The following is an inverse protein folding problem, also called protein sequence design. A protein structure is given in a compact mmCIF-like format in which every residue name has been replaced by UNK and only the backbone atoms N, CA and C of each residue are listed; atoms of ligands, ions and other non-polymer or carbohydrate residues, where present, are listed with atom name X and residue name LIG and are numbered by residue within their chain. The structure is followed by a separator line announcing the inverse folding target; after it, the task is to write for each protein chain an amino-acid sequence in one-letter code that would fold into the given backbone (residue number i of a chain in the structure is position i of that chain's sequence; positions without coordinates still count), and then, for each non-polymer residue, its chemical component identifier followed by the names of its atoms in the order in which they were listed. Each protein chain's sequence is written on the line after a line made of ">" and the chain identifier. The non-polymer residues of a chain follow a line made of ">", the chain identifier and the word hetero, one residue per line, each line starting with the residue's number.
data_IF_506134245897
#
_entry.id   IF_506134245897
#
_cell.length_a   1.000
_cell.length_b   1.000
_cell.length_c   1.000
_cell.angle_alpha   90.00
_cell.angle_beta   90.00
_cell.angle_gamma   90.00
#
_symmetry.space_group_name_H-M   'P 1'
#
loop_
_entity.id
_entity.type
_entity.pdbx_description
1 polymer ?
#
# COMPACT_ATOMS: atom_id res chain seq x y z
N UNK A 1 10.08 -17.78 5.32
CA UNK A 1 9.70 -19.30 5.94
C UNK A 1 10.89 -19.88 6.12
N UNK A 2 10.73 -20.33 7.27
CA UNK A 2 12.22 -20.97 7.77
C UNK A 2 12.72 -22.53 7.06
N UNK A 3 13.88 -22.21 7.07
CA UNK A 3 13.93 -23.92 6.42
C UNK A 3 14.81 -24.54 7.71
N UNK A 4 15.48 -25.72 7.41
CA UNK A 4 15.82 -26.87 8.23
C UNK A 4 16.67 -27.55 7.67
N UNK A 5 17.09 -27.98 8.47
CA UNK A 5 18.28 -29.52 8.09
C UNK A 5 18.37 -30.60 8.80
N UNK A 6 17.96 -31.46 8.62
CA UNK A 6 17.95 -32.87 9.85
C UNK A 6 19.59 -33.61 9.76
N UNK A 7 19.45 -33.33 11.44
CA UNK A 7 20.79 -33.71 11.34
C UNK A 7 21.57 -34.99 11.53
N UNK A 8 20.63 -35.92 10.68
CA UNK A 8 20.65 -37.39 11.12
C UNK A 8 20.84 -38.35 9.29
N UNK A 9 20.70 -37.01 8.54
CA UNK A 9 20.94 -37.38 7.11
C UNK A 9 21.17 -36.38 5.77
N UNK A 10 20.66 -35.01 7.05
CA UNK A 10 21.24 -33.75 6.09
C UNK A 10 20.16 -33.67 4.25
N UNK A 11 19.09 -33.77 5.05
CA UNK A 11 17.46 -33.71 4.35
C UNK A 11 17.81 -32.16 4.45
N UNK A 12 17.49 -31.52 3.41
CA UNK A 12 16.69 -29.76 3.94
C UNK A 12 15.16 -29.54 3.75
N UNK A 13 14.98 -29.49 4.81
CA UNK A 13 13.13 -29.47 5.47
C UNK A 13 12.32 -27.97 5.09
N UNK A 14 11.79 -27.75 4.43
CA UNK A 14 10.49 -26.15 5.22
C UNK A 14 10.16 -27.01 6.39
N UNK A 15 9.55 -26.27 7.41
CA UNK A 15 9.22 -26.00 8.29
C UNK A 15 7.93 -26.96 8.26
N UNK A 16 6.84 -26.82 7.49
CA UNK A 16 5.94 -27.58 7.50
C UNK A 16 6.20 -29.10 7.13
N UNK A 17 7.13 -29.29 6.76
CA UNK A 17 7.97 -31.02 6.32
C UNK A 17 8.66 -31.97 7.27
N UNK A 18 8.97 -30.61 8.26
CA UNK A 18 9.66 -31.61 9.14
C UNK A 18 9.25 -32.86 10.41
N UNK A 19 8.16 -32.49 10.61
CA UNK A 19 7.18 -33.61 11.11
C UNK A 19 7.24 -35.05 10.18
N UNK A 20 6.76 -34.51 8.61
CA UNK A 20 6.75 -35.85 7.79
C UNK A 20 7.84 -35.99 7.00
N UNK A 21 8.95 -35.80 7.95
CA UNK A 21 10.14 -36.40 7.72
C UNK A 21 10.87 -37.37 8.70
N UNK A 22 10.66 -36.30 10.31
CA UNK A 22 10.61 -37.42 11.69
C UNK A 22 10.29 -38.39 11.59
N UNK A 23 8.57 -38.65 11.00
CA UNK A 23 8.05 -39.62 10.77
C UNK A 23 8.74 -40.99 9.70
N UNK A 24 9.54 -40.65 8.76
CA UNK A 24 10.02 -41.30 7.87
C UNK A 24 11.62 -41.75 7.98
N UNK A 25 12.11 -40.54 8.44
CA UNK A 25 13.87 -40.74 8.51
C UNK A 25 14.42 -41.32 10.41
N UNK A 26 14.48 -42.41 10.17
CA UNK A 26 14.37 -43.16 11.25
C UNK A 26 15.85 -42.39 12.59
N UNK A 27 16.68 -41.71 12.31
CA UNK A 27 18.11 -41.16 12.59
C UNK A 27 17.70 -39.82 12.55
N UNK A 28 17.01 -38.92 12.47
CA UNK A 28 16.09 -37.83 12.86
C UNK A 28 15.89 -37.61 14.44
N UNK A 29 16.99 -37.37 14.78
CA UNK A 29 17.16 -37.05 16.26
C UNK A 29 17.22 -34.97 16.62
N UNK A 30 18.09 -34.72 15.71
CA UNK A 30 17.56 -32.95 15.79
C UNK A 30 17.60 -32.44 14.30
N UNK A 31 16.92 -31.25 13.83
CA UNK A 31 17.35 -30.27 12.95
C UNK A 31 17.96 -29.12 13.61
N UNK A 32 18.52 -28.99 12.38
CA UNK A 32 19.43 -26.93 12.69
C UNK A 32 18.69 -25.93 11.60
N UNK A 33 18.30 -25.47 12.08
CA UNK A 33 17.91 -24.21 11.65
C UNK A 33 19.20 -23.51 10.40
N UNK A 34 18.58 -23.18 8.85
CA UNK A 34 19.95 -22.82 8.26
C UNK A 34 19.90 -21.33 8.43
N UNK A 35 19.22 -20.59 8.63
CA UNK A 35 19.24 -19.06 8.72
C UNK A 35 19.62 -18.79 9.91
N UNK A 36 19.23 -19.13 11.45
CA UNK A 36 20.15 -18.94 12.58
C UNK A 36 21.80 -20.16 13.11
N UNK A 37 21.33 -21.40 12.03
CA UNK A 37 22.32 -22.32 12.43
C UNK A 37 22.61 -22.79 14.37
N UNK A 38 21.11 -22.71 14.86
CA UNK A 38 20.64 -23.45 15.77
C UNK A 38 20.19 -24.97 16.03
N UNK A 39 20.32 -25.48 16.75
CA UNK A 39 19.86 -26.95 16.63
C UNK A 39 18.96 -26.87 17.58
N UNK A 40 18.04 -27.73 17.10
CA UNK A 40 16.51 -28.04 17.69
C UNK A 40 16.31 -29.07 17.65
N UNK A 41 16.29 -29.74 19.04
CA UNK A 41 16.10 -31.70 19.45
C UNK A 41 14.53 -31.78 19.29
N UNK A 42 14.29 -33.20 19.01
CA UNK A 42 12.86 -33.75 18.78
C UNK A 42 11.74 -32.14 18.18
N UNK A 43 11.01 -32.24 19.08
CA UNK A 43 9.86 -30.69 18.78
C UNK A 43 9.96 -29.78 18.79
N UNK A 44 10.89 -28.92 19.36
CA UNK A 44 11.51 -27.18 19.33
C UNK A 44 11.87 -26.68 18.58
N UNK A 45 11.93 -26.81 17.08
CA UNK A 45 11.69 -26.43 15.71
C UNK A 45 10.02 -26.04 15.22
N UNK A 46 9.26 -26.60 16.51
CA UNK A 46 7.89 -25.96 16.43
C UNK A 46 7.76 -24.43 17.12
N UNK A 47 8.38 -24.62 18.31
CA UNK A 47 8.55 -23.08 18.46
C UNK A 47 9.22 -22.14 17.89
N UNK A 48 9.90 -22.34 16.82
CA UNK A 48 10.80 -21.63 16.21
C UNK A 48 10.01 -21.17 14.72
N UNK A 49 9.22 -19.18 14.34
CA UNK A 49 8.51 -18.78 14.37
C UNK A 49 9.10 -17.83 13.14
N UNK A 50 10.03 -17.11 14.11
CA UNK A 50 11.17 -15.46 13.67
C UNK A 50 12.55 -16.31 13.68
N UNK A 51 13.58 -16.32 12.67
CA UNK A 51 14.95 -16.30 12.64
C UNK A 51 15.54 -14.79 12.94
N UNK A 52 17.00 -15.13 13.51
CA UNK A 52 17.58 -13.69 13.97
C UNK A 52 17.91 -12.89 12.32
N UNK A 53 18.14 -11.98 12.28
CA UNK A 53 18.72 -11.36 11.05
C UNK A 53 20.06 -11.52 10.44
N UNK A 54 20.26 -11.33 9.36
CA UNK A 54 21.51 -11.27 8.89
C UNK A 54 22.24 -10.25 9.49
N UNK A 55 21.84 -9.02 9.94
CA UNK A 55 22.55 -8.36 10.91
C UNK A 55 23.08 -8.46 12.14
N UNK A 56 22.28 -9.65 12.75
CA UNK A 56 22.42 -9.96 14.10
C UNK A 56 23.71 -11.28 13.61
N UNK A 57 23.49 -11.75 12.82
CA UNK A 57 24.47 -13.13 12.22
C UNK A 57 25.35 -12.58 12.13
N UNK A 58 25.92 -11.66 11.52
CA UNK A 58 27.29 -11.30 11.05
C UNK A 58 27.85 -10.32 11.74
N UNK A 59 27.24 -8.92 11.93
CA UNK A 59 27.65 -7.86 13.22
C UNK A 59 27.97 -8.20 14.29
N UNK A 60 27.52 -9.43 14.82
CA UNK A 60 27.80 -9.78 16.38
C UNK A 60 28.17 -8.62 17.27
N UNK A 61 28.90 -8.42 18.05
CA UNK A 61 29.37 -7.26 19.06
C UNK A 61 29.37 -5.88 18.82
N UNK A 62 29.22 -6.01 17.62
CA UNK A 62 28.81 -4.66 16.67
C UNK A 62 27.25 -4.31 16.62
N UNK A 63 26.72 -5.37 16.79
CA UNK A 63 25.26 -5.67 16.27
C UNK A 63 24.23 -4.46 18.04
N UNK A 64 24.09 -3.19 16.97
CA UNK A 64 22.97 -2.53 17.96
C UNK A 64 22.05 -3.02 17.61
N UNK A 65 21.33 -4.11 17.88
CA UNK A 65 20.04 -4.32 17.27
C UNK A 65 18.99 -3.44 17.84
N UNK A 66 17.56 -3.78 18.06
CA UNK A 66 16.63 -2.99 17.98
C UNK A 66 16.62 -2.68 19.48
N UNK A 67 16.73 -3.03 20.29
CA UNK A 67 17.37 -3.02 21.58
C UNK A 67 17.65 -1.43 22.24
N UNK A 68 18.78 -0.86 21.12
CA UNK A 68 19.39 0.44 21.72
C UNK A 68 18.62 1.71 20.92
N UNK A 69 17.67 1.43 19.95
CA UNK A 69 17.00 2.40 19.59
C UNK A 69 15.38 2.72 20.01
N UNK A 70 14.87 3.46 20.46
CA UNK A 70 13.44 3.25 20.94
C UNK A 70 12.17 2.62 19.77
N UNK A 71 11.21 1.98 20.03
CA UNK A 71 10.51 1.15 18.59
C UNK A 71 9.98 2.51 17.56
N UNK A 72 10.22 3.56 18.05
CA UNK A 72 9.94 4.79 17.09
C UNK A 72 10.93 4.75 16.10
N UNK A 73 11.57 3.39 15.84
CA UNK A 73 12.58 4.41 14.69
C UNK A 73 12.34 3.37 13.44
N UNK A 74 11.19 2.26 13.74
CA UNK A 74 10.88 1.52 12.64
C UNK A 74 10.02 2.21 11.49
N UNK A 75 10.19 2.68 10.28
CA UNK A 75 9.04 3.50 9.80
C UNK A 75 7.70 2.51 9.74
N UNK A 76 7.21 2.79 10.59
CA UNK A 76 5.32 1.81 10.58
C UNK A 76 4.55 2.47 8.96
N UNK A 77 4.66 0.89 9.35
CA UNK A 77 3.88 0.75 7.53
C UNK A 77 2.35 1.64 7.70
N UNK A 78 2.45 1.93 6.37
CA UNK A 78 1.06 2.61 6.45
C UNK A 78 -0.50 1.19 6.94
N UNK A 79 0.08 0.05 7.03
CA UNK A 79 -1.08 -0.55 7.75
C UNK A 79 -0.89 -0.81 9.24
N UNK A 80 0.33 -0.88 9.62
CA UNK A 80 0.43 -0.60 11.38
C UNK A 80 -0.48 0.62 11.83
N UNK A 81 0.17 1.40 11.09
CA UNK A 81 -0.68 2.73 11.98
C UNK A 81 -2.15 2.84 11.74
N UNK A 82 -2.77 1.63 10.49
CA UNK A 82 -4.01 1.76 10.44
C UNK A 82 -4.56 0.88 11.30
N UNK A 83 -3.86 -0.55 11.85
CA UNK A 83 -4.30 -1.50 12.94
C UNK A 83 -4.00 -0.80 14.29
N UNK A 84 -3.31 0.38 14.79
CA UNK A 84 -3.34 1.14 15.49
C UNK A 84 -4.34 1.71 15.57
N UNK A 85 -4.83 2.45 14.32
CA UNK A 85 -5.86 3.58 14.29
C UNK A 85 -7.39 2.58 14.68
N UNK A 86 -7.27 0.92 14.43
CA UNK A 86 -8.10 0.70 14.33
C UNK A 86 -8.50 -0.04 16.10
N UNK A 87 -7.47 -0.50 16.65
CA UNK A 87 -7.23 -0.99 18.27
C UNK A 87 -7.43 0.28 19.10
N UNK A 88 -7.24 1.76 18.77
CA UNK A 88 -7.46 2.81 19.69
C UNK A 88 -8.58 3.55 19.28
N UNK A 89 -9.30 2.94 18.49
CA UNK A 89 -10.78 3.58 18.53
C UNK A 89 -11.90 3.17 19.26
N UNK A 90 -12.41 3.97 20.30
CA UNK A 90 -13.16 3.51 20.76
C UNK A 90 -14.27 4.62 21.15
N UNK A 91 -15.50 4.12 21.11
CA UNK A 91 -16.87 5.11 20.86
C UNK A 91 -17.59 4.92 22.50
N UNK A 92 -18.00 5.59 23.31
CA UNK A 92 -18.36 5.37 24.90
C UNK A 92 -20.03 5.66 24.68
N UNK A 93 -20.51 7.08 23.69
CA UNK A 93 -21.66 7.29 23.55
C UNK A 93 -22.85 5.92 22.98
N UNK A 94 -22.51 5.14 22.05
CA UNK A 94 -23.31 4.32 21.34
C UNK A 94 -23.01 3.17 21.02
N UNK A 95 -23.46 2.37 22.20
CA UNK A 95 -22.96 1.17 23.00
C UNK A 95 -22.98 -0.19 21.87
N UNK A 96 -24.04 -0.17 20.73
CA UNK A 96 -23.73 -1.10 19.47
C UNK A 96 -22.52 -0.85 18.71
N UNK A 97 -22.19 0.50 18.67
CA UNK A 97 -21.17 0.78 17.88
C UNK A 97 -20.20 0.38 18.72
N UNK A 98 -19.48 0.90 20.24
CA UNK A 98 -18.59 -0.64 20.74
C UNK A 98 -18.49 -1.58 20.16
N UNK A 99 -19.70 -2.49 20.57
CA UNK A 99 -19.98 -3.59 20.17
C UNK A 99 -19.00 -4.47 18.91
N UNK A 100 -19.59 -3.29 18.04
CA UNK A 100 -19.03 -3.57 16.81
C UNK A 100 -16.93 -2.84 16.39
N UNK A 101 -17.09 -2.27 16.73
CA UNK A 101 -15.83 -1.62 17.11
C UNK A 101 -14.68 -2.73 18.03
N UNK A 102 -15.20 -3.22 19.13
CA UNK A 102 -14.50 -4.10 19.44
C UNK A 102 -14.24 -5.10 18.70
N UNK A 103 -15.38 -5.70 18.42
CA UNK A 103 -15.21 -7.04 17.34
C UNK A 103 -14.22 -6.88 16.21
N UNK A 104 -14.35 -5.83 15.93
CA UNK A 104 -13.49 -5.69 14.51
C UNK A 104 -11.83 -5.26 15.33
N UNK A 105 -11.98 -5.12 16.00
CA UNK A 105 -10.53 -5.34 17.23
C UNK A 105 -10.19 -5.92 17.25
N UNK A 106 -10.50 -7.37 17.33
CA UNK A 106 -9.86 -8.68 17.68
C UNK A 106 -8.97 -9.23 16.29
N UNK A 107 -9.21 -8.61 14.73
CA UNK A 107 -9.06 -8.87 13.60
C UNK A 107 -7.67 -8.50 13.38
N UNK A 108 -6.04 -9.35 13.21
CA UNK A 108 -5.09 -8.63 13.11
C UNK A 108 -5.26 -7.86 11.61
N UNK A 109 -6.11 -8.33 10.79
CA UNK A 109 -6.01 -7.30 9.41
C UNK A 109 -7.54 -6.46 8.78
N UNK A 110 -7.42 -5.72 9.52
CA UNK A 110 -8.43 -5.14 9.03
C UNK A 110 -8.29 -3.90 7.02
N UNK A 111 -9.30 -4.12 6.44
CA UNK A 111 -8.56 -3.95 4.92
C UNK A 111 -8.59 -1.90 5.21
N UNK A 112 -7.96 -1.26 4.43
CA UNK A 112 -8.01 0.69 4.69
C UNK A 112 -8.47 1.14 3.56
N UNK A 113 -9.47 0.72 2.88
CA UNK A 113 -10.10 1.05 1.67
C UNK A 113 -11.33 0.58 2.31
N UNK A 114 -12.65 1.60 2.52
CA UNK A 114 -14.23 1.72 2.61
C UNK A 114 -14.17 0.71 1.67
N UNK A 115 -14.58 0.17 0.39
CA UNK A 115 -15.37 -0.99 -0.32
C UNK A 115 -14.39 -2.31 0.11
N UNK A 116 -13.08 -2.24 0.56
CA UNK A 116 -12.88 -3.75 1.01
C UNK A 116 -13.18 -3.64 2.31
N UNK A 117 -13.19 -2.90 3.17
CA UNK A 117 -13.98 -2.67 4.76
C UNK A 117 -15.14 -3.37 4.58
N UNK A 118 -15.94 -2.76 3.82
CA UNK A 118 -17.91 -2.82 3.94
C UNK A 118 -17.58 -4.39 3.25
N UNK A 119 -16.53 -5.09 2.79
CA UNK A 119 -16.71 -6.41 1.92
C UNK A 119 -16.17 -7.00 3.09
N UNK A 120 -14.77 -7.16 3.42
CA UNK A 120 -14.58 -7.63 4.89
C UNK A 120 -15.73 -7.53 5.96
N UNK A 121 -16.21 -6.53 6.11
CA UNK A 121 -17.40 -6.74 7.66
C UNK A 121 -18.87 -7.77 7.31
N UNK A 122 -18.58 -7.49 6.02
CA UNK A 122 -19.96 -8.27 5.32
C UNK A 122 -19.73 -9.93 5.38
N UNK A 123 -18.68 -10.46 5.04
CA UNK A 123 -18.47 -11.39 4.72
C UNK A 123 -17.82 -12.01 5.90
N UNK A 124 -16.79 -11.56 6.51
CA UNK A 124 -15.86 -12.06 7.86
C UNK A 124 -16.77 -11.62 8.98
N UNK A 125 -17.30 -10.61 9.44
CA UNK A 125 -18.06 -10.33 10.54
C UNK A 125 -19.75 -10.38 10.52
N UNK A 126 -20.20 -10.87 9.35
CA UNK A 126 -21.54 -10.89 8.67
C UNK A 126 -22.53 -9.88 9.51
N UNK A 127 -22.02 -8.79 9.71
CA UNK A 127 -22.70 -7.35 10.20
C UNK A 127 -23.44 -6.99 8.74
N UNK A 128 -25.10 -6.76 8.87
CA UNK A 128 -26.18 -6.06 7.66
C UNK A 128 -26.40 -5.26 7.92
N UNK A 129 -25.88 -4.23 9.21
CA UNK A 129 -26.22 -2.85 9.45
C UNK A 129 -25.67 -1.77 8.83
N UNK A 130 -25.55 -1.59 7.38
CA UNK A 130 -24.60 -0.58 6.90
C UNK A 130 -24.65 0.76 7.50
N UNK A 131 -25.24 1.49 7.60
CA UNK A 131 -25.28 2.64 8.94
C UNK A 131 -24.48 2.55 9.69
N UNK A 132 -24.40 1.46 10.95
CA UNK A 132 -23.70 1.17 11.60
C UNK A 132 -21.74 0.93 11.62
N UNK A 133 -22.09 0.47 9.85
CA UNK A 133 -20.77 -0.05 9.58
C UNK A 133 -19.87 0.66 8.79
N UNK A 134 -20.80 1.92 8.43
CA UNK A 134 -20.17 3.36 7.91
C UNK A 134 -19.98 4.07 8.99
N UNK A 135 -20.53 4.57 9.81
CA UNK A 135 -20.15 5.27 11.08
C UNK A 135 -18.84 4.64 11.96
N UNK A 136 -18.89 3.27 11.96
CA UNK A 136 -17.18 2.62 12.53
C UNK A 136 -16.25 3.00 11.72
N UNK A 137 -16.74 2.75 10.20
CA UNK A 137 -16.06 3.36 8.91
C UNK A 137 -15.13 5.06 9.15
N UNK A 138 -16.28 5.94 9.53
CA UNK A 138 -15.70 7.32 9.77
C UNK A 138 -14.73 7.80 10.98
N UNK A 139 -15.22 6.79 12.43
CA UNK A 139 -14.68 6.95 13.32
C UNK A 139 -12.72 6.27 12.49
N UNK A 140 -12.47 5.01 12.64
CA UNK A 140 -11.76 4.61 11.69
C UNK A 140 -10.92 5.72 10.96
N UNK A 141 -11.28 6.12 9.67
CA UNK A 141 -10.83 7.56 9.06
C UNK A 141 -10.65 8.73 10.17
N UNK A 142 -11.15 9.25 10.49
CA UNK A 142 -10.65 10.36 11.41
C UNK A 142 -9.58 9.91 12.29
N UNK A 143 -9.79 8.66 12.84
CA UNK A 143 -8.80 8.39 14.06
C UNK A 143 -6.89 8.02 13.11
N UNK A 144 -7.32 7.73 11.86
CA UNK A 144 -6.13 7.42 11.17
C UNK A 144 -5.79 8.58 10.24
N UNK A 145 -6.51 9.86 10.09
CA UNK A 145 -5.87 11.16 10.18
C UNK A 145 -5.43 12.13 11.05
N UNK A 146 -5.94 11.98 12.24
CA UNK A 146 -5.51 12.40 13.66
C UNK A 146 -4.31 11.81 13.66
N UNK A 147 -3.85 10.45 13.29
CA UNK A 147 -1.99 9.58 13.64
C UNK A 147 -1.13 10.57 12.40
N UNK A 148 -1.93 11.32 11.67
CA UNK A 148 -0.83 11.84 10.57
C UNK A 148 0.11 12.67 11.71
N UNK A 149 1.21 12.93 11.38
CA UNK A 149 1.68 14.47 11.62
C UNK A 149 0.79 15.35 10.95
N UNK A 150 0.53 16.61 11.76
CA UNK A 150 -0.15 17.71 11.42
C UNK A 150 0.72 18.74 10.91
N UNK A 151 1.20 18.73 10.42
CA UNK A 151 0.77 20.53 9.45
C UNK A 151 -0.53 20.99 8.86
N UNK A 152 -1.49 22.13 9.71
CA UNK A 152 -2.47 22.51 9.22
C UNK A 152 -3.74 21.85 8.97
N UNK A 153 -4.65 22.42 9.67
CA UNK A 153 -5.41 23.58 9.71
C UNK A 153 -6.81 23.40 11.05
N UNK A 154 -6.25 23.96 12.17
CA UNK A 154 -7.03 24.91 12.77
C UNK A 154 -8.64 25.00 12.84
N UNK A 155 -9.26 24.46 13.81
CA UNK A 155 -11.09 25.42 14.07
C UNK A 155 -11.12 26.74 14.12
N UNK A 156 -12.30 27.12 14.69
CA UNK A 156 -12.54 28.55 13.98
C UNK A 156 -12.49 29.59 14.90
N UNK A 157 -12.04 30.93 14.62
CA UNK A 157 -12.67 32.07 15.04
C UNK A 157 -12.64 32.96 15.85
N UNK A 158 -12.55 34.34 16.45
CA UNK A 158 -12.05 35.84 16.91
C UNK A 158 -11.18 35.61 17.23
N UNK A 159 -10.30 36.68 17.74
CA UNK A 159 -10.25 38.49 17.47
C UNK A 159 -9.57 38.94 18.14
N UNK A 160 -8.80 40.16 17.38
CA UNK A 160 -8.41 41.07 16.40
C UNK A 160 -8.00 42.00 16.15
N UNK A 161 -7.29 42.76 14.91
CA UNK A 161 -7.17 44.27 14.89
C UNK A 161 -5.09 43.83 15.25
N UNK A 162 -4.05 45.18 14.90
CA UNK A 162 -3.77 45.59 13.95
C UNK A 162 -2.47 46.45 13.27
N UNK A 163 -2.21 47.05 12.62
CA UNK A 163 -1.56 48.00 12.18
C UNK A 163 -0.34 47.53 11.92
N UNK A 164 0.55 47.20 10.22
CA UNK A 164 1.79 48.41 9.63
C UNK A 164 2.72 47.71 9.76
N UNK A 165 3.89 47.50 8.87
CA UNK A 165 4.65 48.13 7.86
C UNK A 165 5.54 49.49 8.12
N UNK A 166 6.54 49.70 7.18
CA UNK A 166 7.37 48.89 6.14
C UNK A 166 8.67 49.31 5.95
N UNK A 167 9.45 48.92 4.97
CA UNK A 167 11.26 49.35 4.21
C UNK A 167 12.01 48.61 4.91
N UNK A 168 13.25 48.17 4.19
CA UNK A 168 13.53 48.49 2.87
C UNK A 168 14.15 47.45 1.96
N UNK A 169 14.21 47.31 0.70
CA UNK A 169 14.65 46.54 0.13
C UNK A 169 15.92 46.11 -0.12
N UNK A 170 16.45 44.86 -0.64
CA UNK A 170 17.06 44.66 -1.83
C UNK A 170 16.96 43.23 -2.43
N UNK A 171 17.43 42.83 -3.92
CA UNK A 171 16.74 42.06 -4.68
C UNK A 171 17.50 40.55 -4.56
N UNK A 172 17.59 39.25 -4.50
CA UNK A 172 17.39 38.81 -6.23
C UNK A 172 15.80 38.08 -5.50
N UNK A 173 14.95 38.52 -6.47
CA UNK A 173 13.52 38.09 -6.85
C UNK A 173 13.20 36.42 -8.11
N UNK A 174 12.57 35.93 -7.92
CA UNK A 174 11.20 35.51 -7.79
C UNK A 174 10.20 36.28 -9.30
N UNK A 175 9.20 35.67 -9.01
CA UNK A 175 7.91 34.87 -9.17
C UNK A 175 7.04 35.40 -9.47
N UNK A 176 6.23 34.47 -10.48
CA UNK A 176 4.70 35.15 -10.82
C UNK A 176 3.92 34.12 -10.46
N UNK A 177 2.90 33.93 -9.04
CA UNK A 177 1.49 33.42 -8.46
C UNK A 177 0.56 33.41 -9.67
N UNK A 178 0.07 32.52 -9.41
CA UNK A 178 -1.17 31.55 -9.44
C UNK A 178 -1.92 30.11 -8.59
N UNK A 179 -2.57 30.01 -7.61
CA UNK A 179 -4.33 30.25 -7.56
C UNK A 179 -4.61 29.03 -7.63
N UNK A 180 -5.19 28.51 -6.62
CA UNK A 180 -6.43 27.10 -6.39
C UNK A 180 -6.38 25.99 -7.61
N UNK A 181 -6.05 24.96 -7.52
CA UNK A 181 -6.56 24.15 -8.86
C UNK A 181 -6.79 22.89 -8.03
N UNK A 182 -7.61 22.40 -8.78
CA UNK A 182 -8.26 20.67 -8.10
C UNK A 182 -7.47 19.32 -8.39
N UNK A 183 -7.24 18.46 -7.90
CA UNK A 183 -6.55 17.24 -8.10
C UNK A 183 -7.02 16.77 -9.36
N UNK A 184 -6.66 16.56 -10.70
CA UNK A 184 -6.83 16.38 -11.75
C UNK A 184 -6.16 14.89 -11.59
N UNK A 185 -7.31 13.63 -11.81
CA UNK A 185 -7.25 12.53 -11.21
C UNK A 185 -6.25 11.33 -12.34
N UNK A 186 -5.25 10.96 -12.39
CA UNK A 186 -4.12 10.63 -13.24
C UNK A 186 -4.63 9.91 -14.12
N UNK A 187 -4.30 9.68 -15.09
CA UNK A 187 -4.83 9.60 -16.70
C UNK A 187 -4.50 8.17 -16.34
N UNK A 188 -5.49 6.97 -16.97
CA UNK A 188 -5.29 5.42 -16.77
C UNK A 188 -5.25 5.04 -17.96
N UNK A 189 -4.14 5.96 -18.69
CA UNK A 189 -3.21 5.28 -20.48
C UNK A 189 -3.61 4.09 -20.59
N UNK A 190 -2.97 3.12 -19.94
CA UNK A 190 -3.02 1.84 -19.98
C UNK A 190 -4.36 1.14 -19.92
N UNK A 191 -5.16 1.77 -19.45
CA UNK A 191 -6.57 1.12 -19.65
C UNK A 191 -7.22 1.65 -20.89
N UNK A 192 -7.10 2.76 -20.96
CA UNK A 192 -7.81 3.51 -22.62
C UNK A 192 -6.90 2.72 -23.72
N UNK A 193 -6.44 2.69 -23.96
CA UNK A 193 -5.29 1.69 -24.97
C UNK A 193 -5.98 0.34 -25.12
N UNK A 194 -6.36 -0.42 -23.63
CA UNK A 194 -7.20 -1.10 -23.83
C UNK A 194 -8.69 -1.48 -24.16
N UNK A 195 -9.04 -0.56 -24.23
CA UNK A 195 -10.57 -0.64 -24.27
C UNK A 195 -10.58 -0.23 -25.48
N UNK A 196 -10.01 0.84 -26.42
CA UNK A 196 -9.98 1.01 -27.76
C UNK A 196 -9.58 0.01 -28.34
N UNK A 197 -8.34 -0.48 -27.90
CA UNK A 197 -7.26 -1.84 -29.03
C UNK A 197 -8.65 -3.13 -28.78
N UNK A 198 -9.73 -3.35 -27.57
CA UNK A 198 -10.80 -4.13 -27.59
C UNK A 198 -11.87 -3.85 -28.19
N UNK A 199 -11.92 -2.54 -29.23
CA UNK A 199 -13.19 -2.06 -29.46
C UNK A 199 -13.38 -2.62 -30.85
N UNK A 200 -11.91 -2.34 -31.40
CA UNK A 200 -11.59 -2.91 -32.72
C UNK A 200 -11.54 -4.80 -33.14
N UNK A 201 -12.24 -4.88 -33.85
CA UNK A 201 -12.63 -6.56 -34.60
C UNK A 201 -11.16 -7.34 -34.31
N UNK A 202 -10.09 -7.02 -34.81
CA UNK A 202 -8.65 -7.44 -35.10
C UNK A 202 -7.79 -7.24 -33.99
N UNK A 203 -7.87 -6.57 -32.97
CA UNK A 203 -7.18 -5.96 -32.06
C UNK A 203 -5.97 -4.99 -32.43
N UNK A 204 -6.26 -4.69 -34.19
CA UNK A 204 -4.96 -3.78 -34.53
C UNK A 204 -6.06 -2.43 -34.86
N UNK A 205 -5.63 -1.38 -35.04
CA UNK A 205 -5.69 0.06 -35.10
C UNK A 205 -4.71 0.51 -35.57
N UNK A 206 -5.25 1.84 -36.45
CA UNK A 206 -3.70 2.44 -36.75
C UNK A 206 -3.50 3.67 -35.47
N UNK A 207 -2.02 3.60 -35.66
CA UNK A 207 -1.51 4.96 -34.43
C UNK A 207 -2.32 6.53 -34.53
N UNK A 208 -2.57 6.72 -35.76
CA UNK A 208 -3.09 8.02 -35.83
C UNK A 208 -4.72 8.30 -35.16
N UNK A 209 -5.26 6.83 -35.54
CA UNK A 209 -6.65 6.90 -35.67
C UNK A 209 -6.85 6.30 -33.96
N UNK A 210 -6.33 5.27 -32.89
CA UNK A 210 -5.90 4.93 -31.83
C UNK A 210 -5.89 6.30 -31.27
N UNK A 211 -4.73 7.41 -31.53
CA UNK A 211 -4.45 8.10 -30.93
C UNK A 211 -5.86 9.31 -30.67
N UNK A 212 -6.61 9.50 -31.60
CA UNK A 212 -7.21 10.44 -31.78
C UNK A 212 -8.61 9.97 -30.99
N UNK A 213 -9.06 9.01 -31.24
CA UNK A 213 -10.30 8.38 -30.17
C UNK A 213 -9.54 8.38 -28.66
N UNK A 214 -8.39 8.25 -28.52
CA UNK A 214 -8.15 8.43 -26.98
C UNK A 214 -8.28 9.81 -26.67
N UNK A 215 -7.77 10.56 -27.75
CA UNK A 215 -7.64 12.26 -27.08
C UNK A 215 -9.13 12.47 -27.13
N UNK A 216 -10.28 12.31 -27.86
CA UNK A 216 -11.46 12.89 -27.95
C UNK A 216 -12.17 11.97 -26.32
N UNK A 217 -11.96 10.63 -26.31
CA UNK A 217 -12.20 9.90 -24.98
C UNK A 217 -11.81 11.10 -23.55
N UNK A 218 -10.19 11.49 -23.65
CA UNK A 218 -10.29 12.39 -22.88
C UNK A 218 -10.34 14.13 -22.50
N UNK A 219 -10.59 14.42 -23.45
CA UNK A 219 -11.54 15.52 -23.78
C UNK A 219 -13.11 15.47 -23.38
N UNK A 220 -13.72 14.38 -23.54
CA UNK A 220 -15.28 14.11 -23.42
C UNK A 220 -15.21 13.81 -21.97
N UNK A 221 -14.97 13.24 -21.27
CA UNK A 221 -14.58 12.84 -19.92
C UNK A 221 -13.88 13.93 -19.46
N UNK A 222 -13.84 14.87 -19.61
CA UNK A 222 -12.80 16.15 -19.17
C UNK A 222 -11.90 15.41 -17.64
N UNK A 223 -11.51 14.52 -18.10
CA UNK A 223 -9.85 14.02 -17.57
C UNK A 223 -9.02 14.70 -17.35
N UNK A 224 -8.47 16.00 -17.79
CA UNK A 224 -7.64 17.23 -17.81
C UNK A 224 -7.63 18.33 -18.57
N UNK A 225 -7.08 19.27 -17.93
CA UNK A 225 -6.89 20.73 -18.69
C UNK A 225 -5.58 20.51 -19.44
N UNK A 226 -4.71 19.59 -19.43
CA UNK A 226 -3.44 19.61 -20.14
C UNK A 226 -3.30 19.67 -22.15
N UNK A 227 -2.24 20.75 -22.02
CA UNK A 227 -2.34 20.98 -23.73
C UNK A 227 -2.22 19.69 -24.62
N UNK A 228 -3.05 19.49 -25.85
CA UNK A 228 -3.25 18.48 -26.68
C UNK A 228 -1.33 18.07 -26.73
N UNK A 229 -0.80 19.10 -26.84
CA UNK A 229 0.63 18.33 -27.23
C UNK A 229 1.37 18.20 -25.77
N UNK A 230 1.19 18.11 -24.77
CA UNK A 230 1.38 17.04 -23.61
C UNK A 230 0.86 15.60 -23.83
N UNK A 231 -0.58 15.86 -23.61
CA UNK A 231 -1.43 14.52 -24.08
C UNK A 231 -0.80 13.77 -24.84
N UNK A 232 -0.28 14.28 -26.11
CA UNK A 232 0.34 13.75 -27.67
C UNK A 232 1.49 13.21 -27.48
N UNK A 233 2.40 13.13 -25.94
CA UNK A 233 3.37 12.98 -25.53
C UNK A 233 3.41 11.64 -24.80
N UNK A 234 2.31 12.02 -23.59
CA UNK A 234 2.56 11.09 -22.69
C UNK A 234 1.59 10.19 -23.35
N UNK A 235 0.54 9.78 -24.70
CA UNK A 235 0.61 9.11 -25.38
C UNK A 235 1.65 7.87 -25.96
N UNK A 236 2.24 8.38 -26.40
CA UNK A 236 3.62 7.79 -26.88
C UNK A 236 4.09 7.39 -25.68
N UNK A 237 4.53 8.52 -24.58
CA UNK A 237 5.17 7.15 -23.33
C UNK A 237 4.64 6.15 -22.98
N UNK A 238 3.32 6.50 -22.57
CA UNK A 238 2.41 4.67 -22.05
C UNK A 238 2.33 4.09 -23.05
N UNK A 239 2.49 4.40 -24.41
CA UNK A 239 2.56 2.80 -25.15
C UNK A 239 4.00 1.91 -25.60
N UNK A 240 5.24 3.01 -25.29
CA UNK A 240 6.54 3.02 -25.10
C UNK A 240 6.62 1.74 -23.42
N UNK A 241 5.85 2.12 -22.27
CA UNK A 241 6.86 1.62 -21.20
C UNK A 241 5.86 0.65 -20.41
N UNK A 242 5.09 -0.16 -21.43
CA UNK A 242 4.07 -1.15 -21.56
C UNK A 242 4.48 -2.53 -22.36
N UNK A 243 5.08 -3.06 -21.90
CA UNK A 243 4.73 -4.61 -22.34
C UNK A 243 3.73 -5.47 -23.03
N UNK A 244 2.88 -4.90 -23.04
CA UNK A 244 1.70 -5.30 -23.86
C UNK A 244 0.71 -4.49 -25.00
N UNK A 245 1.29 -3.71 -25.48
CA UNK A 245 0.95 -3.44 -26.93
C UNK A 245 2.40 -3.40 -27.83
N UNK A 246 2.14 -3.90 -28.99
CA UNK A 246 3.18 -4.22 -30.01
C UNK A 246 2.83 -3.22 -31.50
N UNK A 247 3.69 -1.92 -31.13
CA UNK A 247 3.79 -1.55 -32.62
C UNK A 247 4.19 -2.03 -33.63
N UNK A 248 3.42 -2.48 -34.33
CA UNK A 248 3.45 -2.89 -35.60
C UNK A 248 3.82 -2.22 -36.93
N UNK A 249 4.94 -1.09 -37.44
CA UNK A 249 4.15 -0.39 -38.57
C UNK A 249 4.06 -1.11 -40.51
N UNK A 250 3.08 -0.87 -40.39
CA UNK A 250 2.83 -1.64 -41.41
C UNK A 250 2.98 -0.65 -43.07
N UNK A 251 4.46 -0.67 -43.65
CA UNK A 251 4.53 -0.07 -45.28
C UNK A 251 3.62 -1.23 -46.15
N UNK A 252 3.31 -0.03 -47.02
CA UNK A 252 2.63 -0.91 -47.82
C UNK A 252 2.82 0.07 -49.36
N UNK A 253 2.75 -0.77 -50.74
CA UNK A 253 3.13 -0.12 -51.91
C UNK A 253 1.52 1.01 -52.17
N UNK A 254 2.19 1.90 -53.11
CA UNK A 254 1.15 2.15 -53.91
C UNK A 254 0.71 1.68 -54.99
#
# INVERSE_FOLDING_TARGET
>A
MVFFVCEGCNETLKKNKVDAHAGRCRNCWAVSCVDCSVVFEGNDYATHTSCISEAEKYEGSLYQGDKAKPKNGKKQTPQERWMEAVQSATCPEDRKLQEVLTLIAGYDNVPRKKSKFLNFVKNSIALRDTTLVERAWTIYETAFKASAPAEASTTPALEVADKKRPIEEEASSSSVKKAKTEEEKPIKWAKLLKTALKAAERKEIDMQTLRDQILQQIQENKLSSRSEKELKKEFKAALKDSDKFAVVEVVRLQ
#
